data_IF_859795634342
#
_entry.id   IF_859795634342
#
_cell.length_a   1.000
_cell.length_b   1.000
_cell.length_c   1.000
_cell.angle_alpha   90.00
_cell.angle_beta   90.00
_cell.angle_gamma   90.00
#
_symmetry.space_group_name_H-M   'P 1'
#
loop_
_entity.id
_entity.type
_entity.pdbx_description
1 polymer ?
#
# COMPACT_ATOMS: atom_id res chain seq x y z
N UNK A 1 -5.90 25.22 -72.40
CA UNK A 1 -4.13 23.83 -72.77
C UNK A 1 -3.34 23.91 -71.20
N UNK A 2 -3.16 23.14 -70.68
CA UNK A 2 -1.83 22.29 -69.84
C UNK A 2 -1.35 23.48 -68.81
N UNK A 3 -2.01 22.67 -67.37
CA UNK A 3 -0.98 21.44 -66.57
C UNK A 3 0.25 22.38 -65.76
N UNK A 4 0.41 22.35 -63.74
CA UNK A 4 0.09 21.05 -63.33
C UNK A 4 -0.09 21.89 -61.56
N UNK A 5 -1.23 21.56 -60.93
CA UNK A 5 -1.09 20.85 -59.61
C UNK A 5 0.32 20.77 -59.12
N UNK A 6 0.74 21.11 -57.73
CA UNK A 6 1.75 21.24 -56.37
C UNK A 6 0.86 20.88 -55.08
N UNK A 7 1.10 19.66 -54.67
CA UNK A 7 0.44 18.57 -54.02
C UNK A 7 0.24 18.70 -52.62
N UNK A 8 -0.65 18.62 -51.57
CA UNK A 8 -1.17 19.04 -50.64
C UNK A 8 -0.69 18.04 -49.65
N UNK A 9 0.29 17.83 -48.98
CA UNK A 9 0.94 16.62 -47.66
C UNK A 9 0.31 16.53 -47.02
N UNK A 10 -0.80 15.90 -47.06
CA UNK A 10 -1.59 15.22 -45.61
C UNK A 10 -0.67 13.93 -45.03
N UNK A 11 -0.04 14.35 -44.05
CA UNK A 11 0.46 13.59 -43.02
C UNK A 11 -0.34 13.05 -41.99
N UNK A 12 -0.87 12.14 -42.11
CA UNK A 12 -2.16 11.58 -41.27
C UNK A 12 -1.08 10.59 -39.94
N UNK A 13 -0.99 11.70 -38.97
CA UNK A 13 0.11 11.52 -37.76
C UNK A 13 -1.47 11.16 -37.28
N UNK A 14 -1.35 9.34 -37.10
CA UNK A 14 -1.76 8.34 -36.36
C UNK A 14 -1.05 8.67 -34.87
N UNK A 15 -1.67 9.33 -34.17
CA UNK A 15 -1.32 9.09 -33.11
C UNK A 15 -1.85 8.03 -32.68
N UNK A 16 -0.71 6.68 -31.97
CA UNK A 16 -1.18 5.40 -31.22
C UNK A 16 -2.18 5.55 -30.37
N UNK A 17 -3.35 5.61 -30.24
CA UNK A 17 -4.03 4.67 -29.12
C UNK A 17 -3.33 3.94 -27.93
N UNK A 18 -2.71 4.30 -27.09
CA UNK A 18 -2.17 3.43 -26.14
C UNK A 18 -3.51 3.09 -25.34
N UNK A 19 -4.23 2.30 -25.81
CA UNK A 19 -4.80 1.24 -24.98
C UNK A 19 -3.90 0.47 -23.81
N UNK A 20 -4.07 1.38 -23.23
CA UNK A 20 -3.28 0.37 -21.34
C UNK A 20 -4.24 -0.53 -21.67
N UNK A 21 -3.88 -2.11 -21.83
CA UNK A 21 -4.30 -3.44 -21.86
C UNK A 21 -3.94 -3.11 -20.25
N UNK A 22 -5.09 -3.14 -19.51
CA UNK A 22 -4.65 -3.62 -17.99
C UNK A 22 -4.52 -5.08 -18.16
N UNK A 23 -3.32 -5.09 -17.36
CA UNK A 23 -2.68 -7.08 -17.86
C UNK A 23 -3.22 -7.46 -16.34
N UNK A 24 -4.26 -7.93 -16.51
CA UNK A 24 -5.24 -8.89 -15.82
C UNK A 24 -4.05 -10.07 -15.29
N UNK A 25 -3.56 -9.55 -14.24
CA UNK A 25 -2.29 -10.60 -13.73
C UNK A 25 -0.62 -10.44 -13.16
N UNK A 26 -0.39 -9.48 -13.56
CA UNK A 26 0.94 -9.46 -13.28
C UNK A 26 0.87 -8.44 -11.66
N UNK A 27 1.37 -8.91 -10.72
CA UNK A 27 1.80 -7.88 -9.27
C UNK A 27 3.20 -6.97 -9.97
N UNK A 28 2.42 -5.71 -9.25
CA UNK A 28 3.22 -5.02 -9.85
C UNK A 28 4.29 -4.26 -8.82
N UNK A 29 5.74 -4.45 -8.72
CA UNK A 29 6.71 -3.91 -7.54
C UNK A 29 6.46 -2.78 -7.68
N UNK A 30 5.70 -2.08 -6.09
CA UNK A 30 5.93 -0.56 -5.71
C UNK A 30 6.72 -0.21 -5.17
N UNK A 31 7.59 1.12 -4.98
CA UNK A 31 8.31 1.24 -3.84
C UNK A 31 8.35 2.76 -4.23
N UNK A 32 7.43 3.58 -3.10
CA UNK A 32 7.56 4.80 -2.87
C UNK A 32 8.67 5.95 -2.31
N UNK A 33 8.95 6.17 -3.36
CA UNK A 33 10.38 7.33 -3.08
C UNK A 33 10.93 7.89 -2.21
N UNK A 34 10.04 7.89 -1.34
CA UNK A 34 10.21 8.66 -0.21
C UNK A 34 10.02 7.77 1.31
N UNK A 35 9.44 6.67 0.92
CA UNK A 35 8.69 5.45 1.83
C UNK A 35 9.88 4.95 2.63
N UNK A 36 11.19 4.44 1.61
CA UNK A 36 11.88 3.40 2.08
C UNK A 36 11.86 2.08 2.60
N UNK A 37 10.52 1.23 1.98
CA UNK A 37 10.71 0.23 1.39
C UNK A 37 9.92 0.51 0.09
N UNK A 38 9.92 -1.79 -0.42
CA UNK A 38 9.24 -2.05 -1.17
C UNK A 38 8.20 -3.13 -0.81
N UNK A 39 7.12 -3.24 -2.07
CA UNK A 39 5.94 -4.26 -1.61
C UNK A 39 5.40 -4.41 -3.07
N UNK A 40 4.99 -5.98 -3.71
CA UNK A 40 4.28 -6.02 -4.48
C UNK A 40 2.75 -6.09 -4.32
N UNK A 41 2.04 -4.75 -5.20
CA UNK A 41 0.66 -4.76 -5.19
C UNK A 41 -0.12 -5.47 -6.45
N UNK A 42 -2.02 -5.62 -6.18
CA UNK A 42 -2.49 -6.19 -7.73
C UNK A 42 -2.66 -5.41 -8.78
N UNK A 43 -2.33 -3.68 -8.39
CA UNK A 43 -2.92 -2.74 -9.41
C UNK A 43 -1.89 -1.55 -8.84
N UNK A 44 -1.91 -0.62 -9.69
CA UNK A 44 -0.75 0.72 -9.42
C UNK A 44 -2.12 0.99 -8.13
N UNK A 45 -1.40 1.77 -7.38
CA UNK A 45 -2.01 2.05 -6.20
C UNK A 45 -2.58 3.62 -6.66
N UNK A 46 -3.39 3.90 -5.55
CA UNK A 46 -3.93 5.25 -5.21
C UNK A 46 -3.26 6.16 -4.08
N UNK A 47 -2.31 7.26 -4.29
CA UNK A 47 -1.91 7.69 -2.73
C UNK A 47 -3.20 8.63 -2.40
N UNK A 48 -2.58 8.75 -1.00
CA UNK A 48 -3.38 10.12 -0.10
C UNK A 48 -2.74 10.38 0.37
N UNK A 49 -2.53 11.74 1.45
CA UNK A 49 -1.59 12.28 2.07
C UNK A 49 -2.52 12.98 2.94
N UNK A 50 -2.53 12.29 4.42
CA UNK A 50 -2.78 13.31 5.61
C UNK A 50 -2.07 14.03 6.20
N UNK A 51 -1.76 15.21 6.67
CA UNK A 51 -1.38 15.84 7.75
C UNK A 51 -1.95 16.15 8.99
N UNK A 52 -1.23 16.54 10.19
CA UNK A 52 -1.92 17.01 11.34
C UNK A 52 -0.42 17.33 12.00
N UNK A 53 -0.87 18.09 12.83
CA UNK A 53 0.24 18.75 14.00
C UNK A 53 1.61 18.06 13.85
N UNK A 54 1.54 16.57 14.69
CA UNK A 54 2.47 16.24 15.03
C UNK A 54 2.99 14.98 14.09
N UNK A 55 1.68 15.08 13.04
CA UNK A 55 1.90 13.59 12.28
C UNK A 55 2.13 13.70 10.63
N UNK A 56 2.51 13.58 9.80
CA UNK A 56 2.37 13.25 8.21
C UNK A 56 2.27 11.59 8.20
N UNK A 57 1.20 11.57 7.06
CA UNK A 57 1.18 10.20 6.83
C UNK A 57 0.69 10.12 4.94
N UNK A 58 1.38 9.01 4.10
CA UNK A 58 1.32 8.82 3.25
C UNK A 58 0.74 7.20 2.95
N UNK A 59 -0.45 7.45 2.33
CA UNK A 59 -1.56 5.67 2.66
C UNK A 59 -1.22 5.72 0.98
N UNK A 60 -1.45 4.14 0.55
CA UNK A 60 -0.99 4.01 -1.01
C UNK A 60 -2.30 2.75 -0.75
N UNK A 61 -3.32 2.81 -1.70
CA UNK A 61 -4.71 2.05 -1.83
C UNK A 61 -4.37 1.33 -2.84
N UNK A 62 -4.39 0.02 -3.22
CA UNK A 62 -4.65 -0.72 -4.79
C UNK A 62 -5.71 -1.87 -3.88
N UNK A 63 -6.32 -2.16 -5.14
CA UNK A 63 -7.53 -3.63 -4.91
C UNK A 63 -7.41 -4.31 -5.98
N UNK A 64 -8.12 -5.65 -6.08
CA UNK A 64 -8.79 -6.32 -7.02
C UNK A 64 -10.17 -6.44 -6.20
N UNK A 65 -10.48 -7.69 -7.34
CA UNK A 65 -12.52 -8.17 -6.77
C UNK A 65 -12.20 -8.68 -5.39
N UNK A 66 -11.42 -9.07 -4.72
CA UNK A 66 -11.80 -9.97 -3.75
C UNK A 66 -11.05 -8.79 -1.60
N UNK A 67 -10.03 -8.23 -2.29
CA UNK A 67 -9.39 -7.72 -1.39
C UNK A 67 -9.04 -6.24 -1.58
N UNK A 68 -8.59 -5.42 -0.51
CA UNK A 68 -8.13 -4.11 -0.70
C UNK A 68 -6.78 -4.32 0.09
N UNK A 69 -5.82 -3.34 -0.62
CA UNK A 69 -4.18 -3.59 -0.27
C UNK A 69 -4.19 -2.06 0.60
N UNK A 70 -3.60 -1.79 1.67
CA UNK A 70 -3.62 -0.72 2.15
C UNK A 70 -1.92 -0.41 2.59
N UNK A 71 -1.27 0.16 2.08
CA UNK A 71 0.49 0.80 2.47
C UNK A 71 0.22 1.68 2.45
N UNK A 72 1.42 2.11 3.58
CA UNK A 72 1.46 3.09 3.72
C UNK A 72 3.16 3.51 4.77
N UNK A 73 3.13 4.96 5.30
CA UNK A 73 4.12 5.53 6.02
C UNK A 73 3.62 6.40 6.70
N UNK A 74 4.28 6.66 8.23
CA UNK A 74 4.02 8.38 8.48
C UNK A 74 5.16 8.81 9.39
N UNK A 75 5.32 9.80 9.23
CA UNK A 75 6.30 10.50 10.24
C UNK A 75 6.27 11.39 11.40
N UNK A 76 6.24 10.54 12.46
CA UNK A 76 6.39 11.48 14.06
C UNK A 76 6.66 12.79 13.65
N UNK A 77 6.35 13.80 14.44
CA UNK A 77 7.26 15.02 14.82
C UNK A 77 8.40 14.75 15.67
N UNK A 78 9.74 15.39 15.67
CA UNK A 78 10.53 14.54 15.95
C UNK A 78 10.74 15.02 17.60
N UNK A 79 10.01 16.00 18.01
CA UNK A 79 9.23 16.26 19.23
C UNK A 79 8.90 15.21 20.03
N UNK A 80 8.58 14.07 19.19
CA UNK A 80 7.47 12.63 19.73
C UNK A 80 8.47 11.88 20.30
N UNK A 81 8.05 11.05 21.27
CA UNK A 81 9.42 10.29 22.20
C UNK A 81 8.69 8.69 22.27
N UNK A 82 8.34 8.42 21.43
CA UNK A 82 7.84 7.08 21.11
C UNK A 82 8.12 6.00 22.10
N UNK A 83 7.58 5.02 22.57
CA UNK A 83 7.47 3.91 22.92
C UNK A 83 7.11 2.96 21.85
N UNK A 84 7.98 2.28 22.00
CA UNK A 84 8.38 1.19 20.34
C UNK A 84 6.87 0.12 21.00
N UNK A 85 6.53 -0.37 22.18
CA UNK A 85 5.95 -1.27 22.75
C UNK A 85 4.36 -0.43 22.42
N UNK A 86 3.95 -0.10 23.74
CA UNK A 86 3.03 1.25 23.46
C UNK A 86 2.29 1.43 22.09
N UNK A 87 2.98 2.34 21.27
CA UNK A 87 3.10 2.59 20.31
C UNK A 87 2.33 1.54 18.91
N UNK A 88 3.01 0.41 18.96
CA UNK A 88 2.49 -0.50 18.40
C UNK A 88 1.21 -1.41 18.71
N UNK A 89 1.02 -1.30 19.87
CA UNK A 89 -0.38 -1.49 20.26
C UNK A 89 -1.39 -0.99 19.92
N UNK A 90 -1.20 0.35 20.42
CA UNK A 90 -2.02 1.46 19.86
C UNK A 90 -2.74 1.51 18.40
N UNK A 91 -1.14 1.12 17.53
CA UNK A 91 -1.46 1.33 16.02
C UNK A 91 -2.67 0.34 15.89
N UNK A 92 -2.67 -1.06 16.10
CA UNK A 92 -3.35 -2.23 16.26
C UNK A 92 -4.85 -1.77 17.00
N UNK A 93 -5.00 -1.44 18.26
CA UNK A 93 -6.01 -0.94 18.67
C UNK A 93 -6.93 0.05 18.25
N UNK A 94 -5.92 0.98 17.47
CA UNK A 94 -7.06 2.33 16.71
C UNK A 94 -7.67 1.41 15.58
N UNK A 95 -6.65 0.55 14.97
CA UNK A 95 -6.70 -0.35 13.44
C UNK A 95 -8.18 -1.33 13.98
N UNK A 96 -8.60 -1.82 15.24
CA UNK A 96 -9.62 -2.85 15.00
C UNK A 96 -10.65 -1.76 15.53
N UNK A 97 -10.67 -0.99 16.61
CA UNK A 97 -11.19 0.26 16.86
C UNK A 97 -12.17 0.89 15.58
N UNK A 98 -11.41 1.33 14.97
CA UNK A 98 -12.08 1.89 13.61
C UNK A 98 -12.78 1.39 12.78
N UNK A 99 -12.38 -0.21 12.36
CA UNK A 99 -13.09 -1.36 11.57
C UNK A 99 -13.73 -1.75 12.33
N UNK A 100 -14.64 -1.63 13.68
CA UNK A 100 -15.56 -2.19 14.53
C UNK A 100 -14.91 -3.36 14.38
N UNK A 101 -13.77 -4.20 14.13
CA UNK A 101 -13.17 -5.43 14.47
C UNK A 101 -13.07 -6.35 15.57
N UNK A 102 -13.22 -7.77 15.62
CA UNK A 102 -12.92 -8.21 16.76
C UNK A 102 -11.30 -8.77 16.12
N UNK A 103 -10.26 -8.91 17.31
CA UNK A 103 -8.81 -8.95 17.06
C UNK A 103 -9.06 -10.46 17.82
N UNK A 104 -8.68 -11.59 16.50
CA UNK A 104 -8.05 -12.43 16.30
C UNK A 104 -7.17 -13.27 17.13
N UNK A 105 -5.57 -12.81 16.66
CA UNK A 105 -4.17 -12.97 16.91
C UNK A 105 -3.85 -11.76 16.93
N UNK A 106 -2.30 -11.81 17.63
CA UNK A 106 -1.61 -10.53 17.83
C UNK A 106 -0.65 -11.52 18.30
N UNK A 107 0.84 -11.04 17.18
CA UNK A 107 2.26 -11.56 17.82
C UNK A 107 3.42 -10.21 17.50
N UNK A 108 4.34 -10.20 18.07
CA UNK A 108 5.46 -9.54 17.88
C UNK A 108 6.23 -10.06 16.40
N UNK A 109 6.89 -9.36 15.74
CA UNK A 109 7.41 -9.25 14.74
C UNK A 109 8.84 -8.72 13.85
N UNK A 110 9.48 -8.81 13.67
CA UNK A 110 10.72 -8.00 13.55
C UNK A 110 11.26 -8.15 12.16
N UNK A 111 11.46 -7.32 11.25
CA UNK A 111 11.74 -7.34 9.73
C UNK A 111 13.06 -6.36 10.04
N UNK A 112 14.37 -7.05 9.37
CA UNK A 112 15.34 -6.18 9.60
C UNK A 112 15.61 -5.93 11.25
N UNK A 113 16.16 -4.77 11.47
CA UNK A 113 16.42 -4.35 12.75
C UNK A 113 14.74 -3.11 12.88
N UNK A 114 13.51 -3.28 12.38
CA UNK A 114 12.49 -2.63 12.76
C UNK A 114 11.61 -3.70 13.90
N UNK A 115 11.53 -3.59 14.95
CA UNK A 115 10.21 -4.21 15.93
C UNK A 115 9.03 -3.65 14.74
N UNK A 116 7.96 -4.58 15.20
CA UNK A 116 6.75 -4.99 14.96
C UNK A 116 5.99 -5.51 15.15
N UNK A 117 4.40 -5.33 15.03
CA UNK A 117 3.39 -5.98 15.03
C UNK A 117 2.48 -6.70 14.29
N UNK A 118 2.36 -7.85 14.27
CA UNK A 118 1.52 -8.84 13.18
C UNK A 118 0.04 -9.21 13.73
N UNK A 119 -1.14 -8.96 13.54
CA UNK A 119 -2.39 -9.68 13.77
C UNK A 119 -3.29 -9.48 12.96
N UNK A 120 -4.66 -10.31 13.37
CA UNK A 120 -5.74 -10.59 12.23
C UNK A 120 -7.28 -9.88 13.18
N UNK A 121 -7.49 -9.40 12.65
CA UNK A 121 -8.98 -9.72 12.88
C UNK A 121 -10.00 -9.58 11.74
N UNK A 122 -11.20 -9.78 12.54
CA UNK A 122 -12.37 -9.69 11.36
C UNK A 122 -13.87 -8.59 11.91
N UNK A 123 -14.57 -8.30 10.62
CA UNK A 123 -15.75 -7.81 11.08
C UNK A 123 -16.38 -8.81 10.16
N UNK A 124 -17.79 -7.81 10.12
CA UNK A 124 -19.10 -8.53 9.73
C UNK A 124 -18.93 -8.43 8.17
N UNK A 125 -18.16 -7.78 7.80
CA UNK A 125 -17.98 -7.25 6.58
C UNK A 125 -16.79 -7.73 6.01
N UNK A 126 -15.22 -7.73 6.52
CA UNK A 126 -13.86 -8.56 5.96
C UNK A 126 -13.40 -8.78 7.34
N UNK A 127 -12.19 -9.46 6.69
CA UNK A 127 -10.93 -10.07 7.19
C UNK A 127 -9.92 -9.44 7.07
N UNK A 128 -9.17 -9.35 8.81
CA UNK A 128 -7.95 -8.42 8.15
C UNK A 128 -6.70 -8.96 8.26
N UNK A 129 -5.46 -8.82 7.73
CA UNK A 129 -4.39 -9.40 7.91
C UNK A 129 -3.54 -7.89 8.18
N UNK A 130 -2.58 -7.89 9.05
CA UNK A 130 -1.95 -6.52 9.05
C UNK A 130 -0.80 -6.89 9.78
N UNK A 131 0.11 -6.01 9.42
CA UNK A 131 1.70 -5.95 9.52
C UNK A 131 1.86 -4.24 10.10
N UNK A 132 2.36 -4.18 11.11
CA UNK A 132 3.11 -2.56 11.54
C UNK A 132 4.22 -2.64 12.06
N UNK A 133 5.34 -1.73 11.91
CA UNK A 133 7.04 -1.68 12.18
C UNK A 133 6.99 -0.25 12.32
N UNK A 134 7.80 0.01 13.44
CA UNK A 134 8.63 1.78 13.39
C UNK A 134 9.94 1.53 13.36
N UNK A 135 10.32 2.37 12.69
CA UNK A 135 11.97 2.63 12.37
C UNK A 135 12.16 4.30 13.19
N UNK A 136 12.60 4.31 14.24
CA UNK A 136 12.73 5.52 14.78
C UNK A 136 11.33 6.37 15.02
N UNK A 137 11.36 7.93 14.80
CA UNK A 137 10.19 8.35 14.50
C UNK A 137 8.96 8.28 13.46
N UNK A 138 9.19 6.96 12.33
CA UNK A 138 8.58 6.77 11.71
C UNK A 138 7.85 5.29 11.49
N UNK A 139 6.64 5.35 11.07
CA UNK A 139 5.71 3.87 11.18
C UNK A 139 5.13 3.55 10.15
N UNK A 140 5.27 2.17 9.79
CA UNK A 140 4.98 1.42 8.65
C UNK A 140 3.97 0.57 8.68
N UNK A 141 2.65 0.60 7.76
CA UNK A 141 1.70 0.28 8.29
C UNK A 141 1.06 -0.61 6.43
N UNK A 142 0.77 -1.80 7.08
CA UNK A 142 0.38 -2.72 5.53
C UNK A 142 -0.74 -3.70 6.03
N UNK A 143 -1.80 -3.21 5.74
CA UNK A 143 -2.93 -3.91 5.46
C UNK A 143 -3.77 -4.87 4.63
N UNK A 144 -3.95 -6.02 4.45
CA UNK A 144 -4.83 -6.69 3.60
C UNK A 144 -5.94 -6.83 4.47
N UNK A 145 -7.19 -6.63 3.61
CA UNK A 145 -8.57 -6.29 3.91
C UNK A 145 -9.17 -7.37 2.94
N UNK A 146 -10.03 -8.45 3.02
CA UNK A 146 -10.51 -9.07 2.30
C UNK A 146 -11.67 -9.25 2.84
N UNK A 147 -12.85 -8.67 1.87
CA UNK A 147 -14.12 -9.08 1.58
C UNK A 147 -14.73 -10.22 2.36
N UNK A 148 -16.22 -9.94 3.11
CA UNK A 148 -16.41 -11.26 3.45
C UNK A 148 -17.51 -12.47 2.49
N UNK A 149 -17.08 -13.57 3.14
CA UNK A 149 -17.53 -14.30 1.60
C UNK A 149 -16.46 -14.68 0.50
N UNK A 150 -15.22 -13.62 0.80
CA UNK A 150 -13.92 -13.97 -0.09
C UNK A 150 -13.18 -14.74 0.30
N UNK A 151 -12.11 -15.12 -0.72
CA UNK A 151 -10.64 -15.79 -0.30
C UNK A 151 -10.04 -15.37 -1.05
N UNK A 152 -8.61 -14.88 -0.46
CA UNK A 152 -7.88 -14.12 -0.84
C UNK A 152 -6.11 -14.55 -0.53
N UNK A 153 -6.16 -15.56 0.11
CA UNK A 153 -5.37 -16.01 1.11
C UNK A 153 -3.47 -16.04 0.63
N UNK A 154 -3.80 -16.76 -0.70
CA UNK A 154 -2.52 -16.59 -2.05
C UNK A 154 -1.83 -15.13 -1.69
N UNK A 155 -2.33 -14.32 -2.17
CA UNK A 155 -1.99 -13.21 -2.69
C UNK A 155 -1.80 -11.86 -1.41
N UNK A 156 -2.45 -12.43 -0.39
CA UNK A 156 -2.11 -11.60 1.15
C UNK A 156 -1.08 -12.44 1.43
N UNK A 157 -0.51 -13.31 1.26
CA UNK A 157 0.57 -13.99 2.03
C UNK A 157 1.71 -13.42 0.58
N UNK A 158 1.15 -13.29 -0.53
CA UNK A 158 2.13 -12.87 -1.57
C UNK A 158 2.56 -10.99 -1.15
N UNK A 159 0.88 -10.69 -0.88
CA UNK A 159 1.55 -8.92 -0.42
C UNK A 159 2.43 -8.94 1.07
N UNK A 160 2.15 -9.50 1.91
CA UNK A 160 3.05 -9.30 3.06
C UNK A 160 4.22 -10.03 3.61
N UNK A 161 4.59 -10.76 2.33
CA UNK A 161 5.96 -11.53 1.99
C UNK A 161 6.73 -10.87 1.23
N UNK A 162 6.23 -9.95 0.39
CA UNK A 162 7.03 -9.49 -0.07
C UNK A 162 7.74 -7.98 0.28
N UNK A 163 7.43 -7.83 1.48
CA UNK A 163 7.67 -6.38 2.45
C UNK A 163 8.85 -6.49 2.45
N UNK A 164 9.82 -5.34 1.70
CA UNK A 164 11.38 -5.09 2.07
C UNK A 164 11.70 -3.78 2.37
N UNK A 165 12.46 -3.49 3.26
CA UNK A 165 12.51 -2.42 3.81
C UNK A 165 13.99 -1.91 3.16
N UNK A 166 14.21 -1.14 2.24
CA UNK A 166 15.56 -0.11 1.65
C UNK A 166 16.51 -0.29 3.04
N UNK A 167 17.86 -1.10 2.81
CA UNK A 167 18.85 -0.83 3.51
C UNK A 167 19.20 0.41 3.17
N UNK A 168 19.36 1.52 3.93
CA UNK A 168 20.00 2.58 4.15
C UNK A 168 21.62 2.02 4.58
N UNK A 169 22.82 2.48 3.24
CA UNK A 169 24.35 2.51 3.28
C UNK A 169 24.20 3.57 4.24
#
# INVERSE_FOLDING_TARGET
MRKRIYAALFVLLFLATHVCAQSTGQWIKFAPTAGGFSILLPSQPKEETGSKDNFTSHLFTAKNERAIYVVGYGDYAPSMHLNVDDELLALRDNFVRNFKAHLNNSRNVTLNQYPGLEFTAESDQASFKCRVYLAGNRVYRFAAIVFAGKDDTENVNKFLGSVAFNSNR
#
